data_IF_577049642554
#
_entry.id   IF_577049642554
#
_cell.length_a   1.000
_cell.length_b   1.000
_cell.length_c   1.000
_cell.angle_alpha   90.00
_cell.angle_beta   90.00
_cell.angle_gamma   90.00
#
_symmetry.space_group_name_H-M   'P 1'
#
loop_
_entity.id
_entity.type
_entity.pdbx_description
1 polymer ?
#
# COMPACT_ATOMS: atom_id res chain seq x y z
N UNK A 1 -6.23 21.40 -18.01
CA UNK A 1 -6.84 20.01 -17.51
C UNK A 1 -7.62 19.54 -18.52
N UNK A 2 -8.58 20.08 -19.25
CA UNK A 2 -8.94 19.62 -20.60
C UNK A 2 -8.01 18.84 -21.61
N UNK A 3 -7.27 19.40 -22.01
CA UNK A 3 -6.24 18.81 -22.75
C UNK A 3 -5.39 17.42 -22.30
N UNK A 4 -5.17 17.77 -21.14
CA UNK A 4 -4.59 16.61 -20.40
C UNK A 4 -5.50 15.19 -20.30
N UNK A 5 -6.63 15.92 -20.05
CA UNK A 5 -7.58 14.55 -20.04
C UNK A 5 -7.75 13.81 -21.38
N UNK A 6 -7.92 14.90 -22.49
CA UNK A 6 -7.50 14.11 -23.65
C UNK A 6 -6.62 13.31 -24.25
N UNK A 7 -5.59 13.65 -23.78
CA UNK A 7 -4.55 13.06 -23.77
C UNK A 7 -4.48 11.78 -23.44
N UNK A 8 -4.83 11.78 -22.07
CA UNK A 8 -4.75 10.44 -21.10
C UNK A 8 -6.02 9.33 -21.90
N UNK A 9 -7.07 9.61 -22.38
CA UNK A 9 -7.77 9.22 -23.03
C UNK A 9 -7.25 8.77 -24.14
N UNK A 10 -6.66 9.63 -25.06
CA UNK A 10 -5.44 8.51 -26.36
C UNK A 10 -4.99 7.35 -25.27
N UNK A 11 -3.97 7.93 -24.88
CA UNK A 11 -2.87 6.54 -24.33
C UNK A 11 -3.57 5.55 -23.60
N UNK A 12 -4.75 5.87 -23.11
CA UNK A 12 -5.48 4.82 -22.50
C UNK A 12 -6.23 3.37 -23.88
N UNK A 13 -6.66 4.44 -24.46
CA UNK A 13 -7.11 3.73 -25.35
C UNK A 13 -6.52 2.71 -26.24
N UNK A 14 -4.93 3.65 -26.31
CA UNK A 14 -4.26 3.03 -27.45
C UNK A 14 -3.30 2.09 -26.38
N UNK A 15 -2.94 1.94 -25.27
CA UNK A 15 -2.75 -0.02 -23.86
C UNK A 15 -4.25 -0.42 -24.32
N UNK A 16 -5.05 -0.21 -24.08
CA UNK A 16 -6.40 -0.89 -24.35
C UNK A 16 -6.36 -1.91 -25.66
N UNK A 17 -6.19 -0.76 -26.64
CA UNK A 17 -5.94 -1.80 -28.27
C UNK A 17 -4.63 -2.66 -28.16
N UNK A 18 -3.52 -2.51 -27.84
CA UNK A 18 -2.36 -3.28 -27.48
C UNK A 18 -2.18 -4.22 -26.69
N UNK A 19 -3.34 -4.35 -26.21
CA UNK A 19 -3.54 -5.53 -24.41
C UNK A 19 -4.47 -5.95 -24.80
N UNK A 20 -5.38 -5.76 -25.59
CA UNK A 20 -6.77 -5.97 -26.09
C UNK A 20 -7.92 -6.56 -24.86
N UNK A 21 -7.88 -5.14 -23.83
CA UNK A 21 -8.24 -4.98 -22.63
C UNK A 21 -8.97 -3.96 -22.43
N UNK A 22 -9.51 -3.67 -21.48
CA UNK A 22 -9.75 -2.69 -20.40
C UNK A 22 -8.87 -2.17 -19.47
N UNK A 23 -8.43 -0.79 -19.45
CA UNK A 23 -8.09 -0.60 -18.86
C UNK A 23 -8.57 0.48 -17.81
N UNK A 24 -8.47 -0.06 -15.85
CA UNK A 24 -9.09 1.32 -15.04
C UNK A 24 -7.33 1.52 -14.79
N UNK A 25 -7.01 2.79 -14.63
CA UNK A 25 -6.37 3.71 -13.78
C UNK A 25 -6.61 4.00 -12.28
N UNK A 26 -5.40 3.32 -11.49
CA UNK A 26 -6.05 4.09 -9.96
C UNK A 26 -4.62 4.64 -9.45
N UNK A 27 -4.28 5.69 -9.91
CA UNK A 27 -3.23 6.62 -9.48
C UNK A 27 -2.93 7.50 -8.29
N UNK A 28 -2.34 7.24 -7.37
CA UNK A 28 -2.04 7.68 -5.85
C UNK A 28 -0.73 8.51 -5.83
N UNK A 29 -1.34 10.27 -5.43
CA UNK A 29 0.01 10.87 -4.61
C UNK A 29 0.87 9.73 -3.57
N UNK A 30 2.04 10.08 -3.16
CA UNK A 30 2.62 9.44 -2.22
C UNK A 30 2.38 9.19 -0.47
N UNK A 31 1.26 11.22 -0.48
CA UNK A 31 0.60 10.71 0.72
C UNK A 31 -0.61 10.05 1.08
N UNK A 32 -0.93 9.84 -0.39
CA UNK A 32 -2.25 9.35 -0.25
C UNK A 32 -2.04 7.79 -0.18
N UNK A 33 -3.75 6.92 0.44
CA UNK A 33 -3.46 5.53 0.34
C UNK A 33 -4.85 4.51 -0.60
N UNK A 34 -4.09 3.32 -0.73
CA UNK A 34 -5.55 2.62 -0.52
C UNK A 34 -6.97 2.55 0.19
N UNK A 35 -7.77 3.46 0.56
CA UNK A 35 -8.98 3.37 1.76
C UNK A 35 -9.78 3.04 1.23
N UNK A 36 -10.88 2.60 1.99
CA UNK A 36 -12.04 2.26 2.08
C UNK A 36 -13.14 3.35 1.08
N UNK A 37 -12.85 4.79 1.21
CA UNK A 37 -13.62 5.93 0.48
C UNK A 37 -13.15 5.26 -0.97
N UNK A 38 -12.49 4.42 -1.61
CA UNK A 38 -11.77 4.38 -2.77
C UNK A 38 -13.67 3.63 -3.51
N UNK A 39 -13.80 2.68 -2.31
CA UNK A 39 -14.27 0.86 -3.07
C UNK A 39 -15.49 1.57 -3.54
N UNK A 40 -16.34 2.39 -3.70
CA UNK A 40 -17.58 2.85 -3.99
C UNK A 40 -17.10 3.39 -5.49
N UNK A 41 -15.97 4.00 -5.54
CA UNK A 41 -15.70 4.77 -6.81
C UNK A 41 -15.23 3.72 -7.92
N UNK A 42 -14.40 2.81 -7.20
CA UNK A 42 -14.04 1.22 -8.21
C UNK A 42 -15.30 0.74 -8.30
N UNK A 43 -16.48 0.46 -7.87
CA UNK A 43 -17.48 -0.05 -8.25
C UNK A 43 -18.32 0.51 -9.46
N UNK A 44 -18.19 2.02 -8.77
CA UNK A 44 -19.12 2.15 -9.49
C UNK A 44 -18.55 2.14 -10.97
N UNK A 45 -16.79 2.55 -11.04
CA UNK A 45 -16.43 2.36 -12.55
C UNK A 45 -16.65 1.30 -13.15
N UNK A 46 -16.37 -0.24 -12.45
CA UNK A 46 -16.32 -1.27 -12.44
C UNK A 46 -17.82 -1.59 -13.28
N UNK A 47 -19.14 -0.86 -12.35
CA UNK A 47 -20.34 -1.29 -13.07
C UNK A 47 -20.21 -0.49 -14.50
N UNK A 48 -19.80 0.37 -14.56
CA UNK A 48 -20.07 1.20 -15.60
C UNK A 48 -19.63 0.43 -17.00
N UNK A 49 -17.99 -0.41 -16.71
CA UNK A 49 -17.29 -0.91 -17.49
C UNK A 49 -18.15 -1.99 -17.87
N UNK A 50 -18.66 -2.45 -17.09
CA UNK A 50 -19.43 -4.31 -17.15
C UNK A 50 -18.16 -5.13 -17.22
N UNK A 51 -18.37 -6.71 -17.02
CA UNK A 51 -17.86 -7.40 -17.14
C UNK A 51 -17.12 -7.65 -18.20
N UNK A 52 -15.81 -8.18 -18.21
CA UNK A 52 -14.89 -8.27 -19.05
C UNK A 52 -14.00 -9.34 -19.12
N UNK A 53 -13.70 -9.81 -20.23
CA UNK A 53 -12.90 -11.31 -20.47
C UNK A 53 -11.30 -10.55 -19.30
N UNK A 54 -10.58 -9.27 -19.86
CA UNK A 54 -9.51 -8.97 -19.48
C UNK A 54 -9.56 -7.26 -18.90
N UNK A 55 -9.38 -7.01 -17.76
CA UNK A 55 -8.83 -5.93 -17.63
C UNK A 55 -7.40 -5.40 -17.09
N UNK A 56 -7.27 -4.74 -17.35
CA UNK A 56 -5.78 -4.34 -17.04
C UNK A 56 -5.60 -3.24 -15.91
N UNK A 57 -5.28 -2.89 -14.55
CA UNK A 57 -5.54 -2.04 -13.50
C UNK A 57 -3.55 -1.58 -13.77
N UNK A 58 -4.11 -0.14 -14.30
CA UNK A 58 -2.66 0.56 -14.15
C UNK A 58 -2.90 1.19 -12.74
N UNK A 59 -1.55 0.63 -11.91
CA UNK A 59 -1.76 0.96 -10.21
C UNK A 59 -0.47 1.62 -10.14
N UNK A 60 -0.48 3.07 -9.54
CA UNK A 60 0.95 3.93 -8.49
C UNK A 60 -0.41 3.65 -7.18
N UNK A 61 0.37 3.43 -6.21
CA UNK A 61 0.21 3.67 -4.97
C UNK A 61 1.51 3.19 -3.69
N UNK A 62 1.79 4.00 -2.61
CA UNK A 62 2.83 4.01 -2.13
C UNK A 62 2.45 3.14 -1.12
N UNK A 63 1.39 3.23 -0.39
CA UNK A 63 0.55 2.53 0.86
C UNK A 63 -0.44 1.97 0.29
N UNK A 64 -1.17 1.54 1.66
CA UNK A 64 -2.71 0.51 1.41
C UNK A 64 -3.35 0.18 2.94
N UNK A 65 -4.52 -0.05 3.20
CA UNK A 65 -5.01 -0.98 4.28
C UNK A 65 -5.05 -1.84 3.59
N UNK A 66 -4.40 -3.17 4.37
CA UNK A 66 -4.72 -4.39 3.34
C UNK A 66 -5.35 -5.23 3.37
N UNK A 67 -6.79 -4.96 4.18
CA UNK A 67 -7.66 -5.54 4.13
C UNK A 67 -8.90 -4.91 2.78
N UNK A 68 -8.24 -3.52 2.61
CA UNK A 68 -9.20 -2.44 1.60
C UNK A 68 -8.69 -3.12 -0.07
N UNK A 69 -7.20 -3.31 0.34
CA UNK A 69 -5.99 -3.88 -1.15
C UNK A 69 -7.35 -5.62 -1.49
N UNK A 70 -7.48 -6.05 -0.36
CA UNK A 70 -7.56 -7.87 -0.57
C UNK A 70 -9.13 -7.33 -1.29
N UNK A 71 -10.34 -6.27 -1.11
CA UNK A 71 -11.44 -5.71 -1.19
C UNK A 71 -11.45 -5.45 -2.74
N UNK A 72 -10.56 -4.71 -3.09
CA UNK A 72 -9.73 -4.66 -4.46
C UNK A 72 -10.10 -5.49 -5.54
N UNK A 73 -8.76 -6.45 -5.19
CA UNK A 73 -8.91 -7.77 -5.79
C UNK A 73 -9.76 -8.25 -5.93
N UNK A 74 -11.27 -8.55 -5.22
CA UNK A 74 -12.26 -9.43 -5.04
C UNK A 74 -12.98 -8.85 -6.12
N UNK A 75 -13.15 -7.41 -5.91
CA UNK A 75 -14.08 -6.73 -7.02
C UNK A 75 -13.46 -6.64 -8.53
N UNK A 76 -12.45 -6.31 -8.65
CA UNK A 76 -11.77 -6.39 -9.61
C UNK A 76 -11.81 -8.10 -10.69
N UNK A 77 -11.71 -8.78 -9.61
CA UNK A 77 -11.98 -10.45 -10.31
C UNK A 77 -13.28 -10.72 -10.30
N UNK A 78 -14.68 -9.92 -9.77
CA UNK A 78 -15.81 -9.92 -9.91
C UNK A 78 -15.97 -9.99 -11.53
N UNK A 79 -15.37 -8.52 -12.19
CA UNK A 79 -15.72 -8.15 -13.17
C UNK A 79 -14.88 -8.50 -14.76
N UNK A 80 -13.83 -9.36 -14.14
CA UNK A 80 -12.99 -9.86 -15.21
C UNK A 80 -12.61 -11.43 -15.31
N UNK A 81 -12.15 -11.80 -16.29
CA UNK A 81 -12.02 -13.31 -16.17
C UNK A 81 -10.26 -13.51 -16.39
N UNK A 82 -9.89 -11.96 -16.27
CA UNK A 82 -8.53 -12.41 -16.28
C UNK A 82 -8.19 -10.67 -16.11
N UNK A 83 -7.32 -10.71 -14.65
CA UNK A 83 -6.52 -9.37 -14.22
C UNK A 83 -5.21 -8.90 -14.82
N UNK A 84 -5.13 -8.01 -15.33
CA UNK A 84 -3.50 -7.66 -14.99
C UNK A 84 -2.95 -6.42 -14.35
N UNK A 85 -1.86 -6.01 -13.40
CA UNK A 85 -1.87 -5.11 -13.13
C UNK A 85 -0.30 -4.22 -13.97
N UNK A 86 -0.23 -3.40 -14.40
CA UNK A 86 0.16 -2.56 -14.91
C UNK A 86 1.25 -1.58 -14.14
N UNK A 87 2.30 -2.12 -13.23
CA UNK A 87 2.70 -1.42 -12.53
C UNK A 87 3.25 -0.01 -13.52
N UNK A 88 2.89 1.19 -12.70
CA UNK A 88 3.13 2.08 -13.79
C UNK A 88 4.00 2.84 -13.33
N UNK A 89 4.54 3.40 -12.02
CA UNK A 89 5.97 3.71 -11.69
C UNK A 89 6.20 2.90 -9.96
N UNK A 90 5.25 3.14 -9.28
CA UNK A 90 5.89 2.52 -7.72
C UNK A 90 4.30 1.78 -7.49
N UNK A 91 4.41 0.61 -6.95
CA UNK A 91 3.61 0.39 -5.92
C UNK A 91 4.35 -0.71 -4.85
N UNK A 92 3.88 0.03 -3.73
CA UNK A 92 4.31 -0.55 -2.39
C UNK A 92 3.26 -0.73 -1.45
N UNK A 93 3.94 -1.19 0.20
CA UNK A 93 3.17 -1.26 1.16
C UNK A 93 2.18 -2.70 1.07
N UNK A 94 0.68 -2.19 1.41
CA UNK A 94 -0.67 -2.89 1.17
C UNK A 94 -0.83 -3.06 0.02
N UNK A 95 -0.70 -1.94 -0.81
CA UNK A 95 -1.30 -1.87 -2.80
C UNK A 95 0.05 -3.00 -3.54
N UNK A 96 1.17 -3.72 -2.58
CA UNK A 96 1.55 -4.44 -3.43
C UNK A 96 0.55 -5.96 -3.30
N UNK A 97 -0.26 -6.14 -2.87
CA UNK A 97 -1.00 -7.56 -2.57
C UNK A 97 -1.98 -6.95 -4.19
N UNK A 98 -2.50 -6.02 -4.27
CA UNK A 98 -3.42 -5.71 -5.84
C UNK A 98 -2.39 -6.67 -6.51
N UNK A 99 -1.17 -6.18 -6.47
CA UNK A 99 -0.77 -6.48 -7.53
C UNK A 99 -0.10 -8.47 -7.56
N UNK A 100 0.21 -8.60 -6.31
CA UNK A 100 0.45 -10.53 -6.15
C UNK A 100 -1.16 -11.01 -6.76
N UNK A 101 -2.22 -10.47 -6.30
CA UNK A 101 -3.36 -10.90 -7.03
C UNK A 101 -3.67 -10.35 -8.33
N UNK A 102 -3.05 -10.65 -9.10
CA UNK A 102 -3.36 -10.56 -10.64
C UNK A 102 -2.81 -11.91 -11.30
N UNK A 103 -3.30 -12.09 -12.15
CA UNK A 103 -2.91 -13.16 -13.02
C UNK A 103 -1.82 -12.73 -14.41
N UNK A 104 -1.57 -11.70 -14.43
CA UNK A 104 -0.21 -11.12 -15.08
C UNK A 104 0.19 -9.77 -14.04
N UNK A 105 1.27 -9.22 -14.23
CA UNK A 105 2.20 -8.21 -13.73
C UNK A 105 3.07 -7.85 -14.84
N UNK A 106 3.06 -6.59 -15.34
CA UNK A 106 3.31 -5.69 -15.95
C UNK A 106 4.42 -4.72 -15.82
N UNK A 107 5.72 -4.59 -15.91
CA UNK A 107 6.67 -4.13 -15.19
C UNK A 107 7.58 -3.64 -16.41
N UNK A 108 7.65 -2.42 -16.54
CA UNK A 108 8.58 -1.14 -17.43
C UNK A 108 9.80 -1.45 -16.67
N UNK A 109 11.01 -0.63 -17.09
CA UNK A 109 12.42 -0.53 -16.77
C UNK A 109 12.31 0.61 -15.70
N UNK A 110 11.29 1.71 -15.29
CA UNK A 110 11.49 2.02 -14.11
C UNK A 110 9.96 2.19 -12.82
N UNK A 111 9.58 0.58 -13.06
CA UNK A 111 8.41 0.14 -11.99
C UNK A 111 9.24 -0.25 -11.18
N UNK A 112 8.54 -0.09 -9.24
CA UNK A 112 9.00 -0.52 -8.58
C UNK A 112 8.02 -1.77 -8.11
N UNK A 113 8.36 -2.23 -7.62
CA UNK A 113 7.63 -3.29 -6.62
C UNK A 113 7.77 -3.53 -5.39
N UNK A 114 7.28 -3.02 -4.58
CA UNK A 114 8.02 -3.02 -3.04
C UNK A 114 7.64 -4.11 -2.41
N UNK A 115 7.82 -4.24 -0.90
CA UNK A 115 7.75 -5.22 0.11
C UNK A 115 6.10 -4.46 0.85
N UNK A 116 5.80 -5.32 1.67
CA UNK A 116 3.88 -5.02 2.29
C UNK A 116 4.19 -5.20 3.68
N UNK A 117 5.65 -4.78 4.64
CA UNK A 117 5.85 -5.19 6.03
C UNK A 117 4.72 -4.02 6.49
N UNK A 118 4.05 -4.59 7.82
CA UNK A 118 3.09 -4.27 7.91
C UNK A 118 3.27 -2.92 9.03
N UNK A 119 3.47 -1.94 8.80
CA UNK A 119 3.84 -0.54 9.94
C UNK A 119 2.51 -0.74 10.57
N UNK A 120 2.59 -0.24 12.02
CA UNK A 120 1.79 0.23 13.17
C UNK A 120 2.52 1.41 13.83
N UNK A 121 0.62 2.35 13.98
CA UNK A 121 1.13 2.99 15.12
C UNK A 121 0.34 3.08 16.38
N UNK A 122 0.14 2.80 17.49
CA UNK A 122 -0.10 2.88 18.90
C UNK A 122 0.08 3.67 19.98
N UNK A 123 -0.79 4.03 20.57
CA UNK A 123 -0.67 5.17 21.62
C UNK A 123 0.14 4.84 22.81
N UNK A 124 0.51 3.17 23.06
CA UNK A 124 1.89 2.83 23.63
C UNK A 124 2.50 2.57 23.09
N UNK A 125 3.55 3.03 21.88
CA UNK A 125 4.75 3.23 21.66
C UNK A 125 5.37 4.22 22.21
N UNK A 126 6.65 4.18 21.97
CA UNK A 126 7.25 5.54 22.36
C UNK A 126 7.04 6.42 20.93
N UNK A 127 7.11 7.87 21.74
CA UNK A 127 6.29 8.90 20.95
C UNK A 127 7.81 9.91 20.68
N UNK A 128 7.64 10.33 19.31
CA UNK A 128 8.79 11.26 18.11
C UNK A 128 8.71 12.83 19.37
N UNK A 129 8.90 13.29 19.23
CA UNK A 129 9.35 15.20 19.77
C UNK A 129 8.18 15.77 19.42
N UNK A 130 7.17 15.35 18.19
CA UNK A 130 5.93 16.49 17.73
C UNK A 130 4.78 15.53 19.12
N UNK A 131 5.20 14.54 19.48
CA UNK A 131 4.19 13.64 20.68
C UNK A 131 3.31 12.69 19.63
N UNK A 132 4.03 12.28 18.72
CA UNK A 132 3.38 11.13 17.79
C UNK A 132 3.67 9.97 18.18
N UNK A 133 3.14 8.66 17.82
CA UNK A 133 3.53 7.42 18.30
C UNK A 133 4.72 7.10 16.84
N UNK A 134 5.75 6.45 17.38
CA UNK A 134 6.54 6.03 16.59
C UNK A 134 6.12 4.48 15.47
N UNK A 135 6.22 5.04 14.09
CA UNK A 135 6.34 3.83 13.71
C UNK A 135 6.88 2.62 13.92
N UNK A 136 6.75 1.37 13.86
CA UNK A 136 7.25 -0.09 14.26
C UNK A 136 6.37 -1.12 13.62
N UNK A 137 7.81 -1.87 12.88
CA UNK A 137 6.75 -3.45 12.43
C UNK A 137 7.00 -3.93 12.91
N UNK A 138 6.41 -5.47 12.92
CA UNK A 138 7.15 -6.72 13.72
C UNK A 138 8.75 -7.24 13.13
N UNK A 139 8.76 -7.20 12.02
CA UNK A 139 10.19 -7.34 11.27
C UNK A 139 10.89 -6.53 12.26
N UNK A 140 11.06 -5.50 12.49
CA UNK A 140 11.80 -4.33 13.42
C UNK A 140 12.08 -4.96 14.67
N UNK A 141 10.75 -5.31 15.27
CA UNK A 141 11.41 -5.82 16.40
C UNK A 141 11.86 -7.05 16.55
N UNK A 142 11.47 -8.15 15.90
CA UNK A 142 12.37 -9.28 15.63
C UNK A 142 13.89 -8.85 15.31
N UNK A 143 14.22 -7.94 14.09
CA UNK A 143 15.72 -7.36 13.90
C UNK A 143 16.37 -7.18 15.04
N UNK A 144 15.28 -6.22 16.28
CA UNK A 144 16.08 -6.04 17.31
C UNK A 144 16.07 -7.27 18.38
N UNK A 145 15.59 -8.61 18.25
CA UNK A 145 15.30 -9.50 19.26
C UNK A 145 16.79 -10.50 18.99
N UNK A 146 16.54 -10.44 17.08
CA UNK A 146 17.80 -11.32 17.20
C UNK A 146 19.14 -10.81 17.04
N UNK A 147 19.63 -9.47 16.34
CA UNK A 147 20.30 -8.66 17.22
C UNK A 147 20.82 -8.88 18.45
N UNK A 148 20.29 -8.59 19.38
CA UNK A 148 20.21 -8.67 20.92
C UNK A 148 20.38 -10.12 21.33
N UNK A 149 20.09 -10.97 20.06
CA UNK A 149 20.38 -12.23 20.70
C UNK A 149 21.81 -12.92 20.36
N UNK A 150 22.16 -12.39 19.50
CA UNK A 150 23.30 -12.77 18.59
C UNK A 150 24.43 -11.69 19.82
N UNK A 151 24.31 -10.65 20.40
CA UNK A 151 25.00 -9.75 20.85
C UNK A 151 25.39 -10.41 22.63
N UNK A 152 24.20 -11.65 22.77
CA UNK A 152 23.91 -11.89 24.26
C UNK A 152 24.94 -13.42 24.11
N UNK A 153 25.50 -14.06 23.44
CA UNK A 153 26.20 -15.23 23.06
C UNK A 153 27.97 -14.92 23.55
N UNK A 154 27.99 -13.39 23.17
CA UNK A 154 29.65 -12.58 23.66
C UNK A 154 29.77 -11.92 24.60
N UNK A 155 29.00 -11.09 25.45
CA UNK A 155 28.98 -10.19 26.07
C UNK A 155 28.19 -10.24 27.29
N UNK A 156 28.42 -10.53 28.31
CA UNK A 156 27.53 -9.38 29.47
C UNK A 156 27.05 -8.25 29.42
N UNK A 157 26.06 -7.60 29.18
CA UNK A 157 25.26 -6.37 28.91
C UNK A 157 25.16 -6.18 30.67
N UNK A 158 25.73 -5.90 31.40
CA UNK A 158 25.51 -5.07 32.59
C UNK A 158 24.75 -4.08 32.79
N UNK A 159 23.21 -4.34 32.58
CA UNK A 159 22.66 -3.18 32.88
C UNK A 159 22.64 -3.29 34.24
N UNK A 160 23.42 -1.92 34.81
CA UNK A 160 23.54 -1.67 36.43
C UNK A 160 22.29 -1.28 36.92
N UNK A 161 21.77 -1.60 36.90
CA UNK A 161 20.11 -1.73 38.04
C UNK A 161 20.57 -1.85 39.23
N UNK A 162 21.49 -0.67 39.45
CA UNK A 162 22.30 -0.70 41.62
C UNK A 162 20.93 -0.41 42.18
N UNK A 163 19.79 -1.04 42.57
CA UNK A 163 18.86 -0.08 43.43
C UNK A 163 17.80 -0.83 43.98
N UNK A 164 17.62 -2.16 44.33
CA UNK A 164 17.08 -2.40 45.12
C UNK A 164 16.85 -4.18 45.44
N UNK A 165 18.33 -4.53 45.76
CA UNK A 165 18.61 -6.07 46.38
C UNK A 165 17.36 -5.93 47.76
N UNK A 166 16.60 -6.33 47.98
CA UNK A 166 15.93 -7.11 48.89
C UNK A 166 16.87 -8.24 49.77
N UNK A 167 16.95 -8.61 50.66
CA UNK A 167 17.77 -9.34 51.33
C UNK A 167 17.21 -10.86 51.35
N UNK A 168 15.80 -11.09 50.86
CA UNK A 168 15.58 -12.62 50.08
C UNK A 168 16.27 -13.28 48.83
N UNK A 169 17.04 -12.67 48.46
CA UNK A 169 17.50 -13.45 46.76
C UNK A 169 18.75 -14.12 46.86
N UNK A 170 19.23 -14.10 48.31
CA UNK A 170 20.53 -14.94 48.54
C UNK A 170 20.14 -16.33 48.80
N UNK A 171 19.03 -17.04 49.05
CA UNK A 171 18.43 -17.86 49.88
C UNK A 171 18.74 -19.22 48.70
N UNK A 172 19.80 -19.81 48.65
CA UNK A 172 19.79 -21.16 47.76
C UNK A 172 19.22 -22.55 47.54
N UNK A 173 18.29 -22.44 48.41
CA UNK A 173 16.81 -23.07 48.31
C UNK A 173 15.62 -22.29 47.33
N UNK A 174 16.01 -21.52 46.81
CA UNK A 174 14.88 -20.58 46.08
C UNK A 174 15.32 -20.90 44.54
N UNK A 175 14.15 -21.47 43.71
CA UNK A 175 13.78 -22.23 42.60
C UNK A 175 14.02 -21.27 42.22
N UNK A 176 13.49 -20.13 42.35
CA UNK A 176 13.78 -18.62 41.28
C UNK A 176 14.81 -18.09 41.13
N UNK A 177 16.04 -18.93 41.21
CA UNK A 177 17.29 -18.34 40.97
C UNK A 177 18.02 -19.04 39.78
N UNK A 178 17.08 -19.72 38.77
CA UNK A 178 17.78 -20.64 37.97
C UNK A 178 17.19 -20.08 36.73
N UNK A 179 16.69 -19.36 36.20
CA UNK A 179 16.16 -18.04 35.31
C UNK A 179 17.60 -17.82 34.41
N UNK A 180 18.62 -18.19 34.28
CA UNK A 180 19.65 -17.14 33.83
C UNK A 180 19.71 -17.87 32.39
N UNK A 181 18.73 -17.35 31.72
CA UNK A 181 18.68 -17.80 30.10
C UNK A 181 18.65 -15.87 29.56
N UNK A 182 19.18 -16.02 28.68
CA UNK A 182 19.99 -14.51 28.12
C UNK A 182 18.22 -14.19 27.29
N UNK A 183 18.10 -14.80 27.19
CA UNK A 183 16.39 -14.42 26.03
C UNK A 183 15.71 -14.09 27.00
N UNK A 184 15.35 -14.58 28.05
CA UNK A 184 14.54 -14.03 29.23
C UNK A 184 14.57 -12.53 29.87
N UNK A 185 16.30 -12.26 30.08
CA UNK A 185 16.52 -10.86 30.69
C UNK A 185 16.29 -9.64 29.04
N UNK A 186 16.96 -10.41 27.71
CA UNK A 186 16.33 -9.32 26.91
C UNK A 186 14.66 -9.84 26.57
N UNK A 187 13.70 -9.93 26.51
CA UNK A 187 12.91 -10.05 26.59
C UNK A 187 11.86 -8.74 27.89
N UNK A 188 12.82 -9.40 28.82
CA UNK A 188 12.62 -8.29 30.01
C UNK A 188 12.55 -6.67 29.97
N UNK A 189 13.44 -6.86 29.38
CA UNK A 189 14.36 -5.28 28.75
C UNK A 189 13.35 -4.69 27.99
N UNK A 190 12.52 -5.64 27.04
CA UNK A 190 12.03 -4.76 25.62
C UNK A 190 10.48 -4.88 26.25
N UNK A 191 9.99 -5.67 27.44
CA UNK A 191 8.59 -5.14 27.65
C UNK A 191 8.33 -4.21 28.64
N UNK A 192 9.40 -3.42 29.11
CA UNK A 192 9.71 -2.42 29.69
C UNK A 192 9.89 -0.90 28.96
N UNK A 193 10.03 -1.15 27.16
CA UNK A 193 10.12 -0.05 26.58
C UNK A 193 8.82 -0.42 25.89
N UNK A 194 8.79 -1.41 25.39
CA UNK A 194 7.06 -1.80 24.03
C UNK A 194 6.26 -2.84 24.87
N UNK A 195 5.26 -1.84 25.41
CA UNK A 195 3.67 -2.44 25.82
C UNK A 195 3.43 -4.34 25.49
N UNK A 196 3.44 -5.12 26.20
CA UNK A 196 2.79 -7.06 25.96
C UNK A 196 1.70 -6.15 24.46
N UNK A 197 0.70 -5.53 24.78
CA UNK A 197 -0.34 -5.65 23.82
C UNK A 197 0.08 -5.04 22.22
N UNK A 198 1.15 -4.02 22.29
CA UNK A 198 1.42 -3.61 20.84
C UNK A 198 2.71 -4.99 20.69
N UNK A 199 2.68 -5.33 21.22
CA UNK A 199 3.68 -6.45 20.68
C UNK A 199 2.53 -7.52 20.18
N UNK A 200 1.67 -7.61 20.37
CA UNK A 200 0.37 -8.97 19.90
C UNK A 200 -0.30 -8.02 18.80
N UNK A 201 -0.47 -6.74 18.86
CA UNK A 201 -0.77 -6.21 17.45
C UNK A 201 0.11 -6.01 16.63
N UNK A 202 1.12 -6.21 16.67
CA UNK A 202 2.71 -5.88 15.63
C UNK A 202 2.10 -7.99 14.89
N UNK A 203 2.44 -8.54 15.65
CA UNK A 203 2.23 -9.88 15.88
C UNK A 203 0.93 -10.45 14.46
N UNK A 204 -0.40 -9.77 15.01
CA UNK A 204 -1.49 -10.01 14.48
C UNK A 204 -1.43 -9.07 13.26
N UNK A 205 -0.85 -7.92 12.69
CA UNK A 205 -0.69 -7.21 11.20
C UNK A 205 0.18 -8.30 10.58
N UNK A 206 1.16 -8.75 11.29
CA UNK A 206 2.29 -9.69 10.45
C UNK A 206 1.21 -10.68 10.24
N UNK A 207 1.27 -11.48 10.78
CA UNK A 207 0.09 -12.71 10.18
C UNK A 207 -0.78 -12.32 9.47
N UNK A 208 -1.72 -11.14 9.85
CA UNK A 208 -2.79 -11.00 8.64
C UNK A 208 -1.98 -10.41 7.58
N UNK A 209 -1.30 -10.09 7.30
CA UNK A 209 -0.86 -9.57 6.36
C UNK A 209 -0.09 -11.20 5.33
N UNK A 210 0.70 -11.73 5.77
CA UNK A 210 1.15 -13.14 5.44
C UNK A 210 -0.02 -13.85 4.70
N UNK A 211 -1.14 -14.63 5.96
CA UNK A 211 -2.38 -15.16 5.14
C UNK A 211 -3.18 -14.42 4.18
N UNK A 212 -3.38 -13.33 3.70
CA UNK A 212 -4.19 -12.19 2.74
C UNK A 212 -2.82 -12.19 1.74
N UNK A 213 -1.55 -12.53 1.48
CA UNK A 213 -0.65 -12.28 0.62
C UNK A 213 -0.33 -14.04 0.09
N UNK A 214 -1.03 -14.88 1.04
CA UNK A 214 -0.58 -16.62 0.11
C UNK A 214 -2.36 -16.54 -0.33
N UNK A 215 -3.37 -15.76 0.27
CA UNK A 215 -4.62 -16.07 -0.85
C UNK A 215 -4.44 -15.20 -2.31
N UNK A 216 -3.54 -14.49 -1.87
CA UNK A 216 -3.63 -13.16 -3.70
C UNK A 216 -2.84 -13.92 -4.45
N UNK A 217 -1.41 -14.44 -3.87
CA UNK A 217 -1.22 -15.66 -5.02
C UNK A 217 -1.78 -16.75 -5.20
N UNK A 218 -2.64 -17.65 -4.39
CA UNK A 218 -3.15 -18.85 -4.70
C UNK A 218 -4.58 -18.13 -5.49
N UNK A 219 -4.72 -17.41 -6.03
CA UNK A 219 -5.87 -16.85 -6.59
C UNK A 219 -5.18 -17.13 -8.33
N UNK A 220 -3.97 -16.97 -8.73
CA UNK A 220 -3.56 -17.33 -10.10
C UNK A 220 -2.44 -18.80 -10.15
N UNK A 221 -1.95 -19.05 -9.04
CA UNK A 221 -0.56 -19.82 -9.09
C UNK A 221 -1.28 -20.67 -8.87
N UNK A 222 -0.67 -22.32 -9.13
CA UNK A 222 -0.97 -23.63 -8.86
C UNK A 222 -1.09 -24.23 -7.52
N UNK A 223 -1.42 -25.25 -6.66
CA UNK A 223 -1.03 -25.63 -5.75
C UNK A 223 -0.18 -26.40 -5.41
N UNK A 224 0.58 -26.66 -6.38
CA UNK A 224 1.83 -27.28 -6.66
C UNK A 224 2.75 -26.43 -6.58
N UNK A 225 2.75 -25.48 -6.70
CA UNK A 225 3.47 -24.31 -6.35
C UNK A 225 3.58 -23.71 -5.03
N UNK A 226 3.37 -24.44 -3.90
CA UNK A 226 3.43 -23.92 -2.71
C UNK A 226 4.36 -23.45 -2.11
N UNK A 227 5.46 -24.18 -2.43
CA UNK A 227 6.95 -23.61 -1.94
C UNK A 227 7.41 -21.93 -2.56
N UNK A 228 7.49 -21.71 -3.92
CA UNK A 228 7.19 -20.69 -4.25
C UNK A 228 6.39 -19.84 -4.08
N UNK A 229 5.06 -20.01 -3.39
CA UNK A 229 4.17 -19.04 -2.95
C UNK A 229 4.90 -18.59 -1.58
N UNK A 230 4.92 -19.73 -0.81
CA UNK A 230 5.72 -19.62 0.88
C UNK A 230 6.76 -18.66 0.79
N UNK A 231 7.61 -18.69 -0.50
CA UNK A 231 9.46 -17.53 -0.30
C UNK A 231 8.55 -16.45 -0.72
N UNK A 232 7.52 -16.49 -1.52
CA UNK A 232 7.35 -14.95 -2.19
C UNK A 232 6.34 -14.35 -0.44
N UNK A 233 5.31 -14.92 -0.28
CA UNK A 233 5.18 -14.44 1.22
C UNK A 233 6.20 -14.27 2.01
N UNK A 234 7.07 -14.80 2.14
CA UNK A 234 8.27 -14.46 3.24
C UNK A 234 8.70 -13.31 2.49
N UNK A 235 9.39 -12.99 1.19
CA UNK A 235 9.96 -11.95 0.56
C UNK A 235 9.48 -10.81 0.57
N UNK A 236 7.79 -10.50 0.27
CA UNK A 236 7.19 -9.47 0.15
C UNK A 236 6.66 -9.16 1.76
N UNK A 237 6.95 -9.89 2.61
CA UNK A 237 6.24 -9.92 4.12
C UNK A 237 7.37 -9.76 5.20
N UNK A 238 8.39 -8.84 4.87
CA UNK A 238 10.10 -8.78 5.46
C UNK A 238 11.39 -9.45 4.61
N UNK A 239 11.34 -9.94 4.06
CA UNK A 239 12.34 -10.39 3.10
C UNK A 239 13.38 -9.10 2.85
N UNK A 240 12.82 -8.25 2.34
CA UNK A 240 13.56 -7.00 2.00
C UNK A 240 14.58 -6.38 2.71
N UNK A 241 14.14 -6.34 4.01
CA UNK A 241 15.09 -5.87 5.43
C UNK A 241 14.64 -4.28 5.85
N UNK A 242 13.89 -3.93 4.51
CA UNK A 242 13.76 -2.64 4.75
C UNK A 242 12.32 -1.81 4.08
N UNK A 243 11.45 -1.25 4.49
CA UNK A 243 10.22 -0.73 4.32
C UNK A 243 10.77 -0.13 2.85
N UNK A 244 12.00 0.40 2.59
CA UNK A 244 12.10 1.56 1.44
C UNK A 244 12.56 0.69 0.35
N UNK A 245 13.72 -0.29 1.03
CA UNK A 245 14.04 -1.18 -0.27
C UNK A 245 13.18 -1.94 -1.54
N UNK A 246 13.25 -1.08 -2.78
CA UNK A 246 12.40 -2.44 -3.80
C UNK A 246 13.43 -2.71 -4.71
N UNK A 247 12.90 -4.32 -4.71
CA UNK A 247 13.76 -5.16 -5.34
C UNK A 247 13.52 -4.75 -6.86
N UNK A 248 14.98 -4.71 -7.70
CA UNK A 248 14.59 -4.31 -9.35
C UNK A 248 14.32 -5.77 -9.75
N UNK A 249 13.38 -6.22 -11.28
CA UNK A 249 12.54 -6.88 -12.45
C UNK A 249 13.54 -8.38 -11.97
N UNK A 250 14.72 -7.82 -12.26
CA UNK A 250 15.47 -9.49 -12.37
C UNK A 250 15.14 -9.99 -10.54
N UNK A 251 15.38 -9.50 -9.66
CA UNK A 251 15.12 -10.05 -8.45
C UNK A 251 13.95 -10.73 -8.46
N UNK A 252 12.99 -9.90 -8.81
CA UNK A 252 11.01 -10.56 -8.04
C UNK A 252 11.02 -12.16 -9.47
N UNK A 253 11.98 -11.63 -10.47
CA UNK A 253 11.47 -12.83 -11.68
C UNK A 253 12.74 -14.37 -10.88
N UNK A 254 13.91 -14.06 -10.31
CA UNK A 254 14.40 -14.72 -9.97
C UNK A 254 14.07 -15.38 -8.44
N UNK A 255 12.97 -14.68 -7.95
CA UNK A 255 11.99 -14.62 -6.47
C UNK A 255 11.00 -16.00 -7.15
N UNK A 256 10.76 -15.78 -8.00
CA UNK A 256 9.58 -16.83 -9.24
C UNK A 256 8.51 -15.97 -8.87
N UNK A 257 8.31 -14.84 -8.90
CA UNK A 257 7.15 -13.85 -9.52
C UNK A 257 6.84 -14.01 -11.11
N UNK A 258 5.67 -14.00 -11.41
CA UNK A 258 5.21 -14.30 -12.78
C UNK A 258 5.32 -12.46 -12.99
N UNK A 259 6.33 -11.94 -13.98
CA UNK A 259 6.70 -10.60 -14.49
C UNK A 259 6.52 -10.45 -15.81
N UNK A 260 5.56 -9.65 -16.63
CA UNK A 260 5.48 -9.53 -18.19
C UNK A 260 6.40 -7.97 -18.54
N UNK A 261 7.52 -8.12 -19.33
CA UNK A 261 8.01 -7.01 -20.12
C UNK A 261 7.35 -6.45 -21.10
N UNK A 262 6.78 -5.48 -20.97
CA UNK A 262 6.13 -4.49 -21.93
C UNK A 262 7.48 -4.66 -23.13
N UNK A 263 6.89 -4.28 -24.40
CA UNK A 263 7.73 -4.15 -25.37
C UNK A 263 8.00 -2.20 -25.71
N UNK A 264 8.56 -1.89 -26.10
CA UNK A 264 9.19 -0.49 -26.67
C UNK A 264 7.99 0.29 -26.86
N UNK A 265 7.32 0.05 -27.73
CA UNK A 265 5.61 0.56 -27.66
C UNK A 265 4.55 0.90 -26.65
N UNK A 266 4.30 -0.35 -25.99
CA UNK A 266 3.60 -0.58 -25.45
C UNK A 266 3.89 0.66 -23.65
N UNK A 267 5.49 0.39 -23.84
CA UNK A 267 6.26 1.06 -22.41
C UNK A 267 6.09 2.29 -22.57
N UNK A 268 6.28 2.99 -23.67
CA UNK A 268 6.31 4.87 -24.37
C UNK A 268 4.79 4.92 -23.95
N UNK A 269 3.75 4.33 -24.65
CA UNK A 269 2.31 4.63 -24.10
C UNK A 269 2.65 4.57 -22.54
N UNK A 270 2.37 3.53 -21.84
CA UNK A 270 2.37 3.59 -20.17
C UNK A 270 3.37 4.77 -19.76
N UNK A 271 4.35 4.85 -19.93
CA UNK A 271 4.85 5.80 -19.33
C UNK A 271 4.56 7.37 -19.85
N UNK A 272 3.95 7.42 -20.73
CA UNK A 272 3.30 8.39 -21.15
C UNK A 272 2.31 9.26 -20.35
N UNK A 273 1.47 8.15 -20.12
CA UNK A 273 0.13 8.33 -19.52
C UNK A 273 0.83 8.29 -17.94
N UNK A 274 1.67 7.52 -17.31
CA UNK A 274 2.27 7.92 -16.00
C UNK A 274 2.49 8.92 -15.97
N UNK A 275 3.34 9.60 -16.69
CA UNK A 275 4.21 11.17 -16.43
C UNK A 275 2.79 12.35 -16.71
N UNK A 276 1.56 12.06 -17.33
CA UNK A 276 0.37 13.04 -17.53
C UNK A 276 -0.66 13.27 -15.73
N UNK A 277 -0.21 11.62 -15.24
CA UNK A 277 -0.43 11.29 -14.18
C UNK A 277 0.16 12.22 -13.21
N UNK A 278 1.17 12.22 -13.45
CA UNK A 278 2.41 12.57 -12.46
C UNK A 278 1.83 14.53 -12.29
N UNK A 279 1.89 14.55 -13.47
CA UNK A 279 1.81 16.26 -13.55
C UNK A 279 0.86 16.46 -13.03
N UNK A 280 -0.20 16.15 -13.28
CA UNK A 280 -1.68 16.37 -11.99
C UNK A 280 -1.79 16.17 -10.65
N UNK A 281 -1.18 15.13 -10.13
CA UNK A 281 -1.00 14.67 -8.62
C UNK A 281 -0.45 14.91 -8.19
N UNK A 282 1.20 15.18 -8.77
CA UNK A 282 2.55 15.48 -7.93
C UNK A 282 2.30 17.69 -8.30
N UNK A 283 1.31 17.60 -8.69
CA UNK A 283 1.66 19.50 -8.59
C UNK A 283 1.61 20.19 -7.55
N UNK A 284 3.01 20.84 -7.72
CA UNK A 284 3.53 21.49 -6.88
C UNK A 284 2.62 23.34 -6.57
N UNK A 285 1.56 23.40 -7.89
CA UNK A 285 0.96 24.23 -7.87
C UNK A 285 -0.73 24.37 -7.57
N UNK A 286 -1.04 24.02 -6.40
CA UNK A 286 -1.83 24.40 -6.02
C UNK A 286 -2.89 24.95 -6.70
N UNK A 287 -4.71 24.52 -7.30
CA UNK A 287 -5.55 25.96 -8.01
C UNK A 287 -5.89 26.14 -6.96
N UNK A 288 -6.09 27.72 -7.16
CA UNK A 288 -6.66 28.51 -6.06
C UNK A 288 -8.42 28.82 -6.63
N UNK A 289 -8.83 28.49 -5.56
CA UNK A 289 -10.35 28.72 -6.21
C UNK A 289 -11.17 29.74 -5.13
N UNK A 290 -10.29 30.67 -4.16
CA UNK A 290 -10.50 31.38 -3.73
C UNK A 290 -9.62 32.49 -3.05
N UNK A 291 -9.08 33.61 -2.17
CA UNK A 291 -7.97 34.19 -1.84
C UNK A 291 -7.45 33.14 -0.62
N UNK A 292 -6.70 32.98 -0.96
CA UNK A 292 -5.89 31.30 0.18
C UNK A 292 -7.01 30.50 0.47
N UNK A 293 -7.43 29.56 -0.57
CA UNK A 293 -7.84 28.77 -0.86
C UNK A 293 -7.42 27.79 -1.94
N UNK A 294 -6.70 26.95 -1.93
CA UNK A 294 -6.39 25.96 -2.71
C UNK A 294 -6.68 24.47 -2.89
N UNK A 295 -6.60 23.44 -3.54
CA UNK A 295 -7.23 22.19 -4.06
C UNK A 295 -5.81 21.50 -4.25
N UNK A 296 -5.37 20.32 -4.72
CA UNK A 296 -5.04 19.86 -5.31
C UNK A 296 -5.50 17.93 -5.50
N UNK A 297 -5.65 17.60 -6.63
CA UNK A 297 -5.99 15.91 -6.94
C UNK A 297 -4.67 15.15 -6.25
N UNK A 298 -5.15 14.46 -4.96
CA UNK A 298 -4.33 13.56 -4.18
C UNK A 298 -4.56 11.84 -4.81
N UNK A 299 -5.54 11.55 -5.54
CA UNK A 299 -5.99 10.24 -6.23
C UNK A 299 -6.69 10.68 -7.67
N UNK A 300 -6.44 9.88 -8.91
CA UNK A 300 -6.95 9.60 -9.88
C UNK A 300 -7.40 8.51 -10.23
N UNK A 301 -9.00 8.32 -10.41
CA UNK A 301 -9.43 6.93 -10.76
C UNK A 301 -9.86 7.05 -12.52
N UNK A 302 -9.69 6.34 -13.27
CA UNK A 302 -9.84 6.51 -14.74
C UNK A 302 -10.38 5.53 -15.78
N UNK A 303 -10.98 5.72 -16.07
CA UNK A 303 -11.06 4.73 -17.38
C UNK A 303 -11.39 5.62 -18.69
N UNK A 304 -11.29 5.09 -19.85
CA UNK A 304 -11.42 5.68 -21.28
C UNK A 304 -13.47 6.58 -21.20
N UNK A 305 -12.66 7.92 -21.36
CA UNK A 305 -14.29 9.26 -20.68
C UNK A 305 -14.28 9.04 -19.83
N UNK A 306 -14.38 8.84 -18.46
CA UNK A 306 -14.30 8.48 -17.32
C UNK A 306 -13.55 8.89 -16.22
N UNK A 307 -13.65 10.00 -15.71
CA UNK A 307 -12.26 10.30 -14.60
C UNK A 307 -13.21 10.38 -13.40
N UNK A 308 -12.50 10.25 -12.39
CA UNK A 308 -12.80 10.17 -10.90
C UNK A 308 -11.80 11.35 -10.18
N UNK A 309 -11.76 11.95 -9.20
CA UNK A 309 -10.55 12.32 -8.56
C UNK A 309 -11.11 12.51 -7.19
N UNK A 310 -10.21 12.67 -6.28
CA UNK A 310 -9.71 12.30 -4.83
C UNK A 310 -9.43 13.76 -4.74
N UNK A 311 -10.36 15.04 -4.06
CA UNK A 311 -9.75 16.15 -3.98
C UNK A 311 -9.18 16.83 -2.73
N UNK A 312 -8.46 17.27 -2.39
CA UNK A 312 -7.65 17.59 -1.22
C UNK A 312 -8.13 19.12 -1.47
N UNK A 313 -8.67 20.27 -0.18
CA UNK A 313 -8.50 21.48 0.00
C UNK A 313 -8.13 21.69 1.04
N UNK A 314 -6.96 22.46 0.57
CA UNK A 314 -6.38 23.38 1.97
C UNK A 314 -6.24 24.73 1.98
N UNK A 315 -5.86 25.45 3.16
CA UNK A 315 -5.44 26.52 2.83
C UNK A 315 -3.69 26.79 3.99
N UNK A 316 -3.09 27.56 3.58
CA UNK A 316 -2.24 28.22 4.20
C UNK A 316 -1.84 29.23 5.31
N UNK A 317 -1.78 28.78 6.04
CA UNK A 317 -1.45 29.84 8.04
C UNK A 317 0.01 29.70 8.67
N UNK A 318 0.36 30.57 8.34
CA UNK A 318 1.50 30.62 9.02
C UNK A 318 2.82 30.08 8.19
N UNK A 319 2.41 29.90 6.82
CA UNK A 319 3.76 28.60 5.67
C UNK A 319 3.06 27.28 6.14
N UNK A 320 2.22 27.10 7.02
CA UNK A 320 1.78 25.46 6.87
C UNK A 320 0.43 25.41 6.47
N UNK A 321 0.25 23.83 5.88
CA UNK A 321 -0.64 23.80 4.70
C UNK A 321 -2.07 23.18 6.80
N UNK A 322 -3.59 23.78 6.11
CA UNK A 322 -3.98 23.43 7.17
C UNK A 322 -4.91 22.51 6.04
N UNK A 323 -5.44 21.29 5.93
CA UNK A 323 -6.13 20.60 5.06
C UNK A 323 -7.97 20.77 5.80
N UNK A 324 -8.43 20.76 4.95
CA UNK A 324 -10.03 21.78 4.92
C UNK A 324 -11.17 20.59 4.41
N UNK A 325 -10.79 19.56 3.54
CA UNK A 325 -11.85 19.32 3.21
C UNK A 325 -11.10 17.99 2.13
N UNK A 326 -11.37 16.59 2.44
CA UNK A 326 -10.99 15.75 1.14
C UNK A 326 -12.21 15.22 0.61
N UNK A 327 -12.59 15.16 -0.53
CA UNK A 327 -13.75 14.65 -1.23
C UNK A 327 -13.25 13.83 -2.76
N UNK A 328 -14.13 13.08 -3.15
CA UNK A 328 -14.12 12.73 -4.64
C UNK A 328 -15.04 13.35 -5.54
N UNK A 329 -14.51 14.02 -6.25
CA UNK A 329 -15.14 14.42 -7.82
C UNK A 329 -15.43 13.53 -8.36
N UNK A 330 -16.98 13.10 -8.46
CA UNK A 330 -17.52 12.41 -9.86
C UNK A 330 -17.63 12.80 -11.24
N UNK A 331 -17.78 14.34 -11.21
CA UNK A 331 -17.77 14.79 -12.53
C UNK A 331 -16.99 15.15 -13.43
N UNK A 332 -15.88 15.02 -13.39
CA UNK A 332 -14.62 15.35 -13.95
C UNK A 332 -14.76 14.73 -16.13
N UNK A 333 -16.12 15.40 -15.82
CA UNK A 333 -16.40 15.09 -17.76
C UNK A 333 -15.23 15.80 -18.70
N UNK A 334 -15.03 14.87 -19.67
CA UNK A 334 -14.56 15.58 -20.73
C UNK A 334 -15.95 15.54 -21.62
N UNK A 335 -15.81 16.87 -22.32
CA UNK A 335 -17.00 16.91 -23.09
C UNK A 335 -17.32 16.19 -24.03
N UNK A 336 -18.38 15.38 -23.80
CA UNK A 336 -19.44 14.48 -24.81
C UNK A 336 -20.90 14.92 -23.77
N UNK A 337 -21.97 14.64 -24.81
CA UNK A 337 -23.30 14.93 -24.53
C UNK A 337 -23.45 13.60 -23.56
N UNK A 338 -23.80 13.62 -22.17
CA UNK A 338 -23.89 12.37 -21.28
C UNK A 338 -25.66 12.72 -21.12
N UNK A 339 -25.96 11.19 -20.97
CA UNK A 339 -27.60 11.35 -20.58
C UNK A 339 -28.20 12.31 -19.21
N UNK A 340 -29.29 12.92 -19.66
CA UNK A 340 -29.49 13.63 -18.63
C UNK A 340 -30.47 13.26 -17.43
N UNK A 341 -30.25 12.82 -16.10
CA UNK A 341 -31.01 12.17 -15.10
C UNK A 341 -31.27 13.97 -14.96
N UNK A 342 -32.83 14.12 -15.11
CA UNK A 342 -33.63 14.96 -14.53
C UNK A 342 -33.86 14.15 -13.32
N UNK A 343 -33.89 15.64 -12.24
CA UNK A 343 -34.23 15.62 -10.48
C UNK A 343 -35.56 15.06 -10.44
N UNK A 344 -35.65 13.85 -10.11
CA UNK A 344 -37.19 13.03 -9.35
C UNK A 344 -37.80 13.89 -8.59
N UNK A 345 -38.89 14.67 -8.94
CA UNK A 345 -39.44 15.57 -8.26
C UNK A 345 -40.81 14.41 -7.58
N UNK A 346 -40.05 14.40 -5.99
CA UNK A 346 -40.93 13.46 -4.99
C UNK A 346 -42.25 14.73 -5.03
N UNK A 347 -43.72 13.96 -5.77
CA UNK A 347 -44.96 14.27 -5.62
C UNK A 347 -45.69 13.85 -4.06
N UNK A 348 -45.87 15.32 -3.12
CA UNK A 348 -46.62 14.91 -1.83
C UNK A 348 -48.03 13.85 -2.51
N UNK A 349 -48.64 13.41 -2.04
CA UNK A 349 -49.82 12.67 -1.41
C UNK A 349 -49.56 12.10 -0.13
#
# INVERSE_FOLDING_TARGET
MLETVEQRNALLTTIEKMRDSTVLAYFLHDNAMVADDALPQLYDKLQSVGKKDRIDLLLNARNGIIEVSWRVINLLREHCDHLGVIVGSRVQGAASLIALGADEIIMGPLSELGGMEPVRRHPLLPHDESGQPIPLSFGELKGLLDFLSEQSGDTELVAEDEGRRTKDEDNPANPKSKIQNPKSKIVRVLLHHVHPLVIAHLKQADTLSREVTRKALSLHMHPEDGERIERLVDLFNGGFHSPIYTPNRAELLSAGLPLTDPDKELWVAIWGLVQLYQATVYNDRPENTAPGAFYRYVCLMETVGRLTGLRQSFTQVEGQERVLQIRWDTAIRSSGPGPSYGPGGRSNN
#
